data_IF_420928243845
#
_entry.id   IF_420928243845
#
_cell.length_a   1.000
_cell.length_b   1.000
_cell.length_c   1.000
_cell.angle_alpha   90.00
_cell.angle_beta   90.00
_cell.angle_gamma   90.00
#
_symmetry.space_group_name_H-M   'P 1'
#
loop_
_entity.id
_entity.type
_entity.pdbx_description
1 polymer ?
#
# COMPACT_ATOMS: atom_id res chain seq x y z
N UNK A 1 24.48 16.01 -8.85
CA UNK A 1 25.25 16.71 -7.91
C UNK A 1 26.47 17.39 -8.44
N UNK A 2 26.46 18.18 -9.36
CA UNK A 2 27.69 18.68 -9.94
C UNK A 2 27.78 19.88 -8.73
N UNK A 3 27.10 20.58 -7.50
CA UNK A 3 27.47 21.58 -7.02
C UNK A 3 28.27 20.81 -5.95
N UNK A 4 27.90 19.79 -5.28
CA UNK A 4 29.41 18.87 -3.95
C UNK A 4 30.63 19.00 -4.70
N UNK A 5 30.50 18.20 -6.05
CA UNK A 5 31.81 18.43 -6.91
C UNK A 5 32.44 19.72 -7.12
N UNK A 6 31.73 20.77 -7.04
CA UNK A 6 32.39 22.37 -7.13
C UNK A 6 32.65 22.81 -6.05
N UNK A 7 32.23 22.12 -4.55
CA UNK A 7 32.59 22.75 -3.33
C UNK A 7 33.65 22.06 -3.34
N UNK A 8 33.93 20.84 -3.33
CA UNK A 8 35.79 19.84 -3.55
C UNK A 8 36.26 20.60 -4.17
N UNK A 9 36.50 20.64 -5.13
CA UNK A 9 37.31 21.29 -6.45
C UNK A 9 37.82 23.01 -5.64
N UNK A 10 36.93 23.28 -5.27
CA UNK A 10 37.59 25.03 -4.85
C UNK A 10 38.03 24.85 -3.80
N UNK A 11 37.54 23.78 -2.69
CA UNK A 11 38.36 23.85 -1.14
C UNK A 11 39.91 22.94 -1.42
N UNK A 12 39.85 22.47 -2.26
CA UNK A 12 41.24 21.86 -3.09
C UNK A 12 42.25 22.85 -3.69
N UNK A 13 41.64 23.85 -4.38
CA UNK A 13 42.29 24.49 -5.14
C UNK A 13 42.85 25.89 -4.10
N UNK A 14 41.73 25.97 -3.39
CA UNK A 14 42.26 27.06 -2.27
C UNK A 14 43.59 26.38 -1.33
N UNK A 15 43.72 25.50 -1.34
CA UNK A 15 44.91 24.41 -0.45
C UNK A 15 44.74 24.59 0.99
N UNK A 16 42.92 24.54 1.26
CA UNK A 16 42.53 24.97 2.48
C UNK A 16 42.13 23.50 3.38
N UNK A 17 42.41 22.51 2.62
CA UNK A 17 42.06 20.94 3.03
C UNK A 17 42.30 19.70 2.23
N UNK A 18 42.72 18.35 2.04
CA UNK A 18 43.21 17.69 1.47
C UNK A 18 41.63 16.62 1.96
N UNK A 19 40.96 17.06 2.55
CA UNK A 19 39.16 16.47 2.65
C UNK A 19 38.37 16.80 1.86
N UNK A 20 37.85 15.45 1.44
CA UNK A 20 36.25 15.59 0.94
C UNK A 20 35.20 16.30 1.44
N UNK A 21 34.72 17.16 1.29
CA UNK A 21 33.59 17.52 1.92
C UNK A 21 32.11 17.41 1.26
N UNK A 22 32.04 16.88 0.07
CA UNK A 22 30.91 16.34 -0.77
C UNK A 22 29.87 15.61 -0.15
N UNK A 23 30.85 14.12 0.12
CA UNK A 23 29.73 13.01 0.64
C UNK A 23 29.30 13.62 2.52
N UNK A 24 29.49 15.03 2.80
CA UNK A 24 29.19 15.39 4.10
C UNK A 24 27.83 16.37 3.86
N UNK A 25 27.97 16.99 2.55
CA UNK A 25 27.32 17.86 2.03
C UNK A 25 26.14 17.28 1.35
N UNK A 26 26.02 16.04 0.88
CA UNK A 26 24.89 15.48 -0.04
C UNK A 26 24.14 15.03 0.57
N UNK A 27 23.92 14.56 1.61
CA UNK A 27 22.27 14.47 2.24
C UNK A 27 21.45 15.33 2.21
N UNK A 28 22.01 16.38 3.08
CA UNK A 28 21.20 17.56 3.49
C UNK A 28 20.93 18.55 2.24
N UNK A 29 21.78 18.52 1.39
CA UNK A 29 21.53 19.60 -0.16
C UNK A 29 20.48 18.27 -0.43
N UNK A 30 20.37 17.43 -0.68
CA UNK A 30 19.41 16.70 -1.68
C UNK A 30 17.93 16.72 -0.90
N UNK A 31 18.16 16.82 0.79
CA UNK A 31 16.80 16.92 1.42
C UNK A 31 15.96 18.27 1.05
N UNK A 32 17.28 19.59 0.66
CA UNK A 32 16.59 21.14 0.87
C UNK A 32 16.09 21.05 -0.54
N UNK A 33 16.87 20.06 -1.67
CA UNK A 33 16.56 19.95 -3.34
C UNK A 33 15.03 19.72 -3.35
N UNK A 34 14.69 18.27 -2.35
CA UNK A 34 13.52 17.52 -2.48
C UNK A 34 12.40 18.27 -1.82
N UNK A 35 12.27 18.86 -0.94
CA UNK A 35 11.76 20.48 -0.45
C UNK A 35 11.45 21.25 -1.17
N UNK A 36 12.51 21.44 -2.36
CA UNK A 36 11.75 22.52 -3.51
C UNK A 36 11.55 22.15 -4.23
N UNK A 37 11.56 20.68 -4.52
CA UNK A 37 10.74 20.00 -5.62
C UNK A 37 9.12 19.63 -4.86
N UNK A 38 9.18 19.30 -3.57
CA UNK A 38 7.82 19.29 -2.54
C UNK A 38 6.61 20.56 -3.02
N UNK A 39 7.58 21.90 -2.61
CA UNK A 39 6.83 22.91 -2.79
C UNK A 39 6.07 22.75 -4.34
N UNK A 40 7.32 22.84 -5.37
CA UNK A 40 6.61 23.03 -6.87
C UNK A 40 5.58 22.10 -7.20
N UNK A 41 5.58 20.73 -6.57
CA UNK A 41 4.57 19.83 -7.15
C UNK A 41 3.35 20.42 -6.35
N UNK A 42 2.84 20.31 -5.02
CA UNK A 42 2.09 20.61 -3.96
C UNK A 42 1.30 22.20 -4.64
N UNK A 43 1.96 22.81 -4.32
CA UNK A 43 2.06 24.65 -4.12
C UNK A 43 1.62 25.46 -5.82
N UNK A 44 1.65 25.16 -7.00
CA UNK A 44 2.64 25.65 -7.67
C UNK A 44 3.34 26.89 -7.80
N UNK A 45 4.08 27.36 -8.94
CA UNK A 45 5.01 28.06 -8.83
C UNK A 45 5.27 29.41 -8.24
N UNK A 46 4.49 29.73 -7.20
CA UNK A 46 4.69 31.30 -6.21
C UNK A 46 5.23 30.74 -4.87
N UNK A 47 4.90 29.58 -4.39
CA UNK A 47 5.30 29.30 -3.00
C UNK A 47 7.04 28.71 -3.44
N UNK A 48 7.32 28.51 -5.04
CA UNK A 48 8.63 27.53 -4.91
C UNK A 48 9.64 29.10 -4.28
N UNK A 49 9.15 30.31 -4.35
CA UNK A 49 10.34 31.42 -3.81
C UNK A 49 10.78 31.01 -2.43
N UNK A 50 10.08 30.26 -1.68
CA UNK A 50 10.74 30.39 -0.24
C UNK A 50 11.72 29.48 0.05
N UNK A 51 11.17 27.93 -0.73
CA UNK A 51 12.08 26.90 -1.13
C UNK A 51 13.16 27.07 -2.04
N UNK A 52 13.11 27.92 -2.91
CA UNK A 52 14.68 28.71 -3.91
C UNK A 52 15.02 29.59 -3.09
N UNK A 53 14.51 30.21 -1.72
CA UNK A 53 15.26 30.90 -0.79
C UNK A 53 16.12 30.28 -0.24
N UNK A 54 15.57 28.69 0.19
CA UNK A 54 16.48 28.69 1.08
C UNK A 54 17.92 27.69 0.34
N UNK A 55 16.96 27.35 -1.02
CA UNK A 55 18.07 26.65 -1.89
C UNK A 55 19.33 27.67 -2.05
N UNK A 56 18.89 28.56 -2.71
CA UNK A 56 19.90 29.84 -2.58
C UNK A 56 20.99 30.64 -1.52
N UNK A 57 20.25 30.85 -0.38
CA UNK A 57 20.42 30.76 0.86
C UNK A 57 21.95 30.04 1.65
N UNK A 58 21.35 28.13 1.41
CA UNK A 58 22.13 27.14 1.82
C UNK A 58 23.36 27.27 0.57
N UNK A 59 23.10 27.18 -0.79
CA UNK A 59 24.07 27.14 -1.67
C UNK A 59 25.13 28.54 -1.63
N UNK A 60 24.67 30.03 -1.60
CA UNK A 60 25.46 31.39 -0.99
C UNK A 60 26.70 30.74 0.56
N UNK A 61 26.11 30.08 1.85
CA UNK A 61 26.74 29.86 2.27
C UNK A 61 27.73 29.34 2.68
N UNK A 62 27.51 27.90 1.60
CA UNK A 62 28.86 26.93 1.56
C UNK A 62 29.85 27.68 0.31
N UNK A 63 29.57 28.39 -0.55
CA UNK A 63 30.35 29.16 -1.36
C UNK A 63 31.52 30.45 -0.39
N UNK A 64 30.91 31.05 0.76
CA UNK A 64 31.56 32.11 1.88
C UNK A 64 32.42 30.78 2.45
N UNK A 65 31.84 29.97 2.75
CA UNK A 65 32.84 28.64 3.39
C UNK A 65 33.84 28.28 3.05
N UNK A 66 33.58 28.53 1.84
CA UNK A 66 35.05 28.09 1.01
C UNK A 66 36.23 28.79 1.32
N UNK A 67 35.71 30.05 1.68
CA UNK A 67 36.90 31.22 2.32
C UNK A 67 37.38 30.58 3.56
N UNK A 68 37.02 30.24 4.56
CA UNK A 68 37.39 29.65 6.14
C UNK A 68 37.57 28.19 6.39
N UNK A 69 38.57 27.57 5.72
CA UNK A 69 38.76 26.29 6.48
C UNK A 69 38.19 25.76 7.44
N UNK A 70 38.57 26.14 8.70
CA UNK A 70 38.41 26.04 9.68
C UNK A 70 36.21 25.96 10.33
N UNK A 71 36.07 26.93 9.57
CA UNK A 71 34.36 26.97 9.31
C UNK A 71 33.76 26.05 8.72
N UNK A 72 34.40 25.81 7.49
CA UNK A 72 34.14 24.84 6.65
C UNK A 72 33.78 23.18 7.13
N UNK A 73 34.86 22.90 7.80
CA UNK A 73 35.35 21.85 8.58
C UNK A 73 33.74 21.60 9.39
N UNK A 74 33.37 22.54 10.29
CA UNK A 74 32.35 22.62 11.48
C UNK A 74 31.13 22.47 10.88
N UNK A 75 30.92 23.37 9.82
CA UNK A 75 29.70 23.11 8.91
C UNK A 75 29.27 21.83 8.61
N UNK A 76 30.44 20.81 7.84
CA UNK A 76 30.31 20.01 7.10
C UNK A 76 29.65 19.02 8.17
N UNK A 77 30.43 19.10 9.89
CA UNK A 77 29.84 18.12 10.51
C UNK A 77 28.63 17.81 10.78
N UNK A 78 27.76 19.57 11.23
CA UNK A 78 26.54 19.82 11.51
C UNK A 78 25.81 19.44 10.52
N UNK A 79 25.95 20.16 9.08
CA UNK A 79 25.12 19.31 7.43
C UNK A 79 25.08 17.77 7.44
N UNK A 80 26.59 16.77 8.26
CA UNK A 80 26.25 15.42 8.09
C UNK A 80 25.42 14.86 9.31
N UNK A 81 25.49 15.64 10.56
CA UNK A 81 24.47 15.21 11.52
C UNK A 81 23.44 15.23 11.27
N UNK A 82 22.96 16.60 10.62
CA UNK A 82 21.58 16.80 10.34
C UNK A 82 21.02 15.90 9.10
N UNK A 83 22.25 15.92 8.11
CA UNK A 83 21.89 14.75 6.51
C UNK A 83 21.60 13.34 7.13
N UNK A 84 22.02 13.31 8.07
CA UNK A 84 21.97 11.56 8.66
C UNK A 84 20.42 11.60 8.47
N UNK A 85 19.95 12.21 9.28
CA UNK A 85 18.31 12.07 9.85
C UNK A 85 17.58 12.82 8.85
N UNK A 86 18.18 13.61 7.89
CA UNK A 86 17.10 13.93 6.90
C UNK A 86 15.92 13.45 5.98
N UNK A 87 14.92 13.59 6.38
CA UNK A 87 13.66 12.97 5.73
C UNK A 87 13.62 12.91 4.25
N UNK A 88 13.76 11.88 4.21
CA UNK A 88 14.22 11.10 2.33
C UNK A 88 13.19 10.27 1.83
N UNK A 89 12.55 10.44 2.49
CA UNK A 89 10.74 9.82 2.16
C UNK A 89 10.16 10.37 0.76
N UNK A 90 10.01 9.18 -0.13
CA UNK A 90 9.68 9.08 -1.33
C UNK A 90 8.20 9.47 -1.29
N UNK A 91 7.33 8.88 -0.68
CA UNK A 91 6.35 9.24 -0.04
C UNK A 91 5.95 10.53 0.47
N UNK A 92 6.91 11.27 1.10
CA UNK A 92 6.64 12.39 1.57
C UNK A 92 5.74 13.24 0.88
N UNK A 93 5.95 13.47 -0.92
CA UNK A 93 5.07 13.98 -1.55
C UNK A 93 3.59 13.59 -1.40
N UNK A 94 3.24 12.46 -1.12
CA UNK A 94 1.80 12.02 -1.18
C UNK A 94 1.37 12.09 0.22
N UNK A 95 2.11 12.44 1.55
CA UNK A 95 1.13 12.46 2.87
C UNK A 95 1.48 14.13 3.11
N UNK A 96 2.75 14.85 2.22
CA UNK A 96 2.46 16.24 2.57
C UNK A 96 1.41 16.86 2.28
N UNK A 97 0.52 17.27 1.46
CA UNK A 97 -0.43 17.55 1.53
C UNK A 97 -1.61 17.80 2.37
N UNK A 98 -1.63 16.18 2.87
CA UNK A 98 -2.96 15.34 3.91
C UNK A 98 -2.37 16.03 5.77
N UNK A 99 -1.04 16.33 5.71
CA UNK A 99 -1.36 16.54 7.44
C UNK A 99 -0.97 18.15 7.43
N UNK A 100 -0.75 18.81 8.23
CA UNK A 100 -0.74 20.20 8.85
C UNK A 100 0.89 20.21 9.61
N UNK A 101 0.03 19.01 10.45
CA UNK A 101 1.41 18.75 11.64
C UNK A 101 2.95 18.38 10.57
N UNK A 102 2.31 17.40 10.13
CA UNK A 102 4.47 17.65 8.73
C UNK A 102 4.51 18.92 8.00
N UNK A 103 3.68 19.44 7.25
CA UNK A 103 3.75 20.64 6.78
C UNK A 103 4.35 21.67 7.46
N UNK A 104 4.00 22.00 9.04
CA UNK A 104 4.64 22.74 10.12
C UNK A 104 6.27 22.12 10.35
N UNK A 105 6.16 20.74 10.59
CA UNK A 105 7.48 20.36 10.86
C UNK A 105 8.67 20.58 10.39
N UNK A 106 8.30 20.32 8.74
CA UNK A 106 9.33 20.83 7.75
C UNK A 106 9.35 22.33 7.63
N UNK A 107 8.48 23.23 7.60
CA UNK A 107 8.59 24.62 7.94
C UNK A 107 9.92 24.91 9.26
N UNK A 108 9.68 24.12 9.98
CA UNK A 108 10.30 24.68 11.41
C UNK A 108 11.92 23.96 10.99
N UNK A 109 11.77 22.86 10.43
CA UNK A 109 13.13 22.59 10.09
C UNK A 109 13.98 23.32 9.17
N UNK A 110 13.49 23.61 8.16
CA UNK A 110 13.79 24.71 6.90
C UNK A 110 14.38 26.07 7.67
N UNK A 111 13.41 26.87 8.23
CA UNK A 111 13.79 27.88 9.54
C UNK A 111 15.48 27.67 10.10
N UNK A 112 15.14 25.96 10.66
CA UNK A 112 16.53 26.22 11.37
C UNK A 112 17.72 26.43 10.41
N UNK A 113 17.66 25.66 9.64
CA UNK A 113 18.31 25.63 8.20
C UNK A 113 19.02 26.92 7.55
N UNK A 114 17.56 27.84 7.54
CA UNK A 114 18.03 28.94 7.25
C UNK A 114 18.79 30.48 8.76
N UNK A 115 18.55 29.93 9.50
CA UNK A 115 19.21 30.50 10.86
C UNK A 115 20.69 30.05 10.87
N UNK A 116 20.84 28.80 10.43
CA UNK A 116 22.54 28.37 10.21
C UNK A 116 23.07 29.53 9.32
N UNK A 117 22.48 29.27 8.05
CA UNK A 117 22.94 30.36 7.12
C UNK A 117 23.07 31.35 7.14
N UNK A 118 22.03 32.27 7.63
CA UNK A 118 22.25 33.36 8.81
C UNK A 118 23.29 33.82 9.24
N UNK A 119 23.37 32.89 10.60
CA UNK A 119 24.67 33.19 11.60
C UNK A 119 25.78 33.06 10.16
N UNK A 120 26.28 31.97 9.84
CA UNK A 120 27.39 32.26 8.68
C UNK A 120 27.48 33.16 7.83
N UNK A 121 26.66 33.69 7.49
CA UNK A 121 26.83 35.15 6.31
C UNK A 121 26.75 36.24 7.46
N UNK A 122 26.51 36.68 8.83
CA UNK A 122 26.72 37.50 9.50
C UNK A 122 28.10 37.51 9.63
N UNK A 123 29.07 35.91 10.72
CA UNK A 123 30.20 35.88 10.65
C UNK A 123 30.47 36.10 9.19
N UNK A 124 31.06 35.82 8.75
CA UNK A 124 31.76 36.65 7.11
C UNK A 124 31.83 37.81 6.67
N UNK A 125 30.21 38.57 7.33
CA UNK A 125 30.70 40.50 6.85
C UNK A 125 31.21 40.55 7.77
N UNK A 126 31.39 40.09 8.91
CA UNK A 126 32.27 40.61 10.37
C UNK A 126 34.01 40.63 9.41
N UNK A 127 34.73 42.23 9.53
CA UNK A 127 35.77 42.27 10.18
C UNK A 127 36.94 41.44 10.20
N UNK A 128 38.28 41.41 9.72
CA UNK A 128 38.98 39.98 10.01
C UNK A 128 39.28 39.97 11.15
N UNK A 129 39.37 41.10 12.23
CA UNK A 129 39.86 41.26 13.53
C UNK A 129 38.46 41.03 14.22
N UNK A 130 37.17 41.15 14.02
CA UNK A 130 36.21 40.70 14.76
C UNK A 130 35.87 38.71 14.40
N UNK A 131 36.46 38.52 13.36
CA UNK A 131 36.41 36.97 13.43
C UNK A 131 37.22 36.19 13.76
N UNK A 132 38.32 36.66 14.23
CA UNK A 132 39.03 36.36 15.43
C UNK A 132 38.47 35.68 16.74
N UNK A 133 37.49 37.06 17.24
CA UNK A 133 36.86 37.44 18.44
C UNK A 133 35.36 36.44 18.39
N UNK A 134 34.98 36.33 17.26
CA UNK A 134 33.70 35.81 17.36
C UNK A 134 33.97 34.10 16.83
N UNK A 135 34.16 33.49 17.57
CA UNK A 135 34.72 31.90 16.69
C UNK A 135 33.44 31.48 17.18
N UNK A 136 32.51 31.35 16.28
CA UNK A 136 31.05 30.47 16.57
C UNK A 136 31.11 29.50 17.92
N UNK A 137 30.20 30.29 18.47
CA UNK A 137 30.21 29.30 20.27
C UNK A 137 29.43 27.66 20.08
N UNK A 138 30.31 27.04 20.48
CA UNK A 138 30.23 25.56 20.72
C UNK A 138 28.40 24.97 21.13
N UNK A 139 28.14 26.29 21.59
CA UNK A 139 26.76 26.22 22.11
C UNK A 139 26.04 26.13 21.45
N UNK A 140 26.30 27.53 20.16
CA UNK A 140 25.23 27.82 19.25
C UNK A 140 24.86 26.59 18.43
N UNK A 141 25.90 26.00 17.86
CA UNK A 141 26.45 24.97 17.16
C UNK A 141 25.83 23.43 17.52
N UNK A 142 25.70 23.15 18.71
CA UNK A 142 24.73 22.24 19.51
C UNK A 142 23.38 22.25 19.50
N UNK A 143 23.07 23.76 19.67
CA UNK A 143 21.36 23.77 19.79
C UNK A 143 20.92 23.71 18.22
N UNK A 144 21.65 24.34 17.12
CA UNK A 144 21.57 23.86 15.84
C UNK A 144 21.47 22.95 15.52
N UNK A 145 22.28 21.66 16.38
CA UNK A 145 22.71 20.72 16.13
C UNK A 145 21.09 19.77 16.83
N UNK A 146 20.81 20.42 17.91
CA UNK A 146 19.75 19.45 18.61
C UNK A 146 18.61 19.52 18.17
N UNK A 147 18.29 21.16 17.56
CA UNK A 147 17.05 21.41 16.89
C UNK A 147 16.84 20.35 15.63
N UNK A 148 17.69 20.84 14.71
CA UNK A 148 17.66 19.56 13.47
C UNK A 148 17.35 18.04 13.69
N UNK A 149 17.93 17.64 14.84
CA UNK A 149 17.43 16.37 15.27
C UNK A 149 16.48 16.44 15.83
N UNK A 150 15.85 17.06 16.34
CA UNK A 150 14.60 17.45 16.98
C UNK A 150 13.35 17.17 16.35
N UNK A 151 13.13 18.24 14.97
CA UNK A 151 12.40 18.52 13.74
C UNK A 151 12.44 17.79 12.87
N UNK A 152 13.75 17.06 12.54
CA UNK A 152 14.16 15.58 11.81
C UNK A 152 13.43 14.41 12.19
N UNK A 153 13.36 14.17 13.69
CA UNK A 153 12.71 12.90 14.51
C UNK A 153 11.02 13.25 14.49
N UNK A 154 10.81 14.49 14.75
CA UNK A 154 9.11 14.85 14.35
C UNK A 154 8.79 14.50 12.97
N UNK A 155 9.37 15.24 12.23
CA UNK A 155 9.18 14.66 10.67
C UNK A 155 8.72 13.00 10.52
N UNK A 156 9.75 12.23 11.04
CA UNK A 156 9.80 10.77 10.69
C UNK A 156 9.04 10.06 11.29
N UNK A 157 8.69 10.24 12.77
CA UNK A 157 7.38 10.21 12.85
C UNK A 157 6.16 10.14 12.52
N UNK A 158 6.10 11.49 12.82
CA UNK A 158 4.46 12.13 11.77
C UNK A 158 4.25 10.98 10.54
N UNK A 159 5.52 10.99 9.65
CA UNK A 159 5.18 10.16 8.04
C UNK A 159 5.09 8.56 8.59
N UNK A 160 5.62 7.97 9.66
CA UNK A 160 5.42 6.64 10.06
C UNK A 160 4.43 6.53 10.24
N UNK A 161 3.63 7.54 11.06
CA UNK A 161 2.46 7.30 11.66
C UNK A 161 1.15 7.15 10.31
N UNK A 162 1.39 8.10 9.83
CA UNK A 162 0.42 8.77 8.60
C UNK A 162 0.32 7.46 7.56
N UNK A 163 1.96 6.60 7.06
CA UNK A 163 2.14 6.17 6.39
C UNK A 163 1.55 4.27 7.12
N UNK A 164 1.65 4.39 8.14
CA UNK A 164 1.04 3.14 8.83
C UNK A 164 -0.28 3.02 8.60
N UNK A 165 -1.03 3.94 9.41
CA UNK A 165 -3.08 5.04 8.59
C UNK A 165 -3.63 4.12 7.56
N UNK A 166 -2.57 4.99 6.45
CA UNK A 166 -2.90 4.78 4.97
C UNK A 166 -2.91 2.62 4.77
N UNK A 167 -2.23 2.43 5.16
CA UNK A 167 -1.76 0.95 5.27
C UNK A 167 -3.16 0.11 5.93
N UNK A 168 -3.47 0.86 6.88
CA UNK A 168 -4.44 -0.37 7.34
C UNK A 168 -5.93 0.01 7.25
N UNK A 169 -5.83 1.56 6.65
CA UNK A 169 -7.29 1.94 6.03
C UNK A 169 -7.10 0.99 4.87
N UNK A 170 -6.03 0.52 4.02
CA UNK A 170 -6.20 -0.03 2.54
C UNK A 170 -6.65 -1.64 3.13
N UNK A 171 -5.86 -2.04 4.10
CA UNK A 171 -6.18 -3.11 4.43
C UNK A 171 -7.37 -3.91 4.78
N UNK A 172 -8.52 -2.92 5.28
CA UNK A 172 -9.56 -3.02 5.85
C UNK A 172 -10.50 -2.82 4.65
N UNK A 173 -10.52 -1.63 3.82
CA UNK A 173 -11.17 -1.76 2.51
C UNK A 173 -11.22 -3.07 1.63
N UNK A 174 -9.72 -3.38 1.45
CA UNK A 174 -9.63 -4.66 0.94
C UNK A 174 -10.25 -5.99 1.64
N UNK A 175 -10.18 -5.91 3.05
CA UNK A 175 -10.82 -6.91 3.42
C UNK A 175 -12.59 -6.80 3.36
N UNK A 176 -13.11 -6.01 3.21
CA UNK A 176 -14.15 -5.54 2.90
C UNK A 176 -14.92 -6.17 1.94
N UNK A 177 -14.08 -5.71 0.60
CA UNK A 177 -13.91 -5.93 -0.51
C UNK A 177 -14.17 -7.55 -0.62
N UNK A 178 -13.45 -8.39 -0.20
CA UNK A 178 -12.88 -9.41 -0.39
C UNK A 178 -14.25 -10.06 0.08
N UNK A 179 -15.05 -9.86 1.74
CA UNK A 179 -15.93 -10.19 2.25
C UNK A 179 -17.27 -10.37 1.71
N UNK A 180 -17.22 -9.18 1.02
CA UNK A 180 -18.56 -9.18 -0.13
C UNK A 180 -18.74 -10.05 -1.34
N UNK A 181 -16.86 -10.06 -1.87
CA UNK A 181 -17.26 -10.73 -2.75
C UNK A 181 -16.95 -12.37 -2.74
N UNK A 182 -16.70 -12.67 -1.62
CA UNK A 182 -17.47 -14.40 -1.10
C UNK A 182 -18.39 -14.48 -0.59
N UNK A 183 -19.31 -13.62 -0.29
CA UNK A 183 -20.95 -13.48 0.02
C UNK A 183 -21.55 -13.45 -1.26
N UNK A 184 -21.00 -12.79 -2.47
CA UNK A 184 -21.88 -12.69 -4.25
C UNK A 184 -21.44 -14.18 -4.48
N UNK A 185 -20.49 -14.40 -4.62
CA UNK A 185 -19.47 -16.06 -4.69
C UNK A 185 -20.52 -17.07 -4.39
N UNK A 186 -20.64 -17.42 -2.38
CA UNK A 186 -21.55 -18.07 -2.42
C UNK A 186 -23.41 -17.87 -2.53
N UNK A 187 -23.63 -17.01 -3.04
CA UNK A 187 -25.01 -16.59 -3.11
C UNK A 187 -25.28 -17.47 -5.03
N UNK A 188 -24.12 -16.81 -5.72
CA UNK A 188 -24.35 -17.48 -7.24
C UNK A 188 -23.95 -18.60 -7.12
N UNK A 189 -23.48 -19.11 -6.12
CA UNK A 189 -23.36 -21.15 -5.75
C UNK A 189 -24.64 -21.23 -5.65
N UNK A 190 -25.48 -20.71 -4.88
CA UNK A 190 -26.54 -21.30 -4.86
C UNK A 190 -27.85 -21.08 -5.44
N UNK A 191 -27.55 -19.94 -6.10
CA UNK A 191 -28.74 -20.05 -7.31
C UNK A 191 -28.29 -21.41 -8.45
N UNK A 192 -27.37 -20.87 -8.27
CA UNK A 192 -26.98 -21.93 -9.42
C UNK A 192 -27.44 -24.02 -9.10
N UNK A 193 -27.22 -23.88 -7.93
CA UNK A 193 -27.57 -25.38 -7.26
C UNK A 193 -29.31 -25.63 -7.20
N UNK A 194 -29.76 -24.55 -6.76
CA UNK A 194 -31.21 -24.28 -6.64
C UNK A 194 -31.95 -24.47 -8.32
N UNK A 195 -31.16 -23.69 -9.34
CA UNK A 195 -31.84 -23.48 -10.56
C UNK A 195 -30.90 -25.37 -11.29
N UNK A 196 -30.05 -25.56 -11.16
CA UNK A 196 -30.00 -27.55 -11.46
C UNK A 196 -31.25 -28.44 -10.90
N UNK A 197 -31.35 -27.88 -9.29
CA UNK A 197 -32.55 -29.31 -8.77
C UNK A 197 -33.61 -28.50 -9.39
N UNK A 198 -33.88 -27.82 -9.49
CA UNK A 198 -35.33 -26.98 -10.18
C UNK A 198 -35.69 -27.90 -11.73
N UNK A 199 -34.14 -27.83 -12.24
CA UNK A 199 -34.20 -28.78 -13.97
C UNK A 199 -34.45 -29.72 -14.14
N UNK A 200 -34.17 -30.49 -13.08
CA UNK A 200 -33.84 -32.11 -13.31
C UNK A 200 -35.55 -32.15 -12.28
N UNK A 201 -36.39 -31.09 -11.52
CA UNK A 201 -37.67 -31.75 -11.17
C UNK A 201 -38.61 -31.57 -12.07
N UNK A 202 -38.26 -30.56 -12.77
CA UNK A 202 -38.87 -30.05 -13.81
C UNK A 202 -39.01 -31.37 -15.38
N UNK A 203 -37.97 -31.85 -15.04
CA UNK A 203 -37.50 -33.02 -16.19
C UNK A 203 -38.50 -34.59 -16.03
N UNK A 204 -38.48 -34.77 -14.73
CA UNK A 204 -38.88 -35.48 -13.98
C UNK A 204 -40.51 -35.41 -14.38
N UNK A 205 -40.82 -34.17 -14.26
CA UNK A 205 -42.56 -33.83 -14.03
C UNK A 205 -43.64 -33.63 -15.06
N UNK A 206 -41.99 -32.82 -16.35
CA UNK A 206 -42.85 -33.10 -17.89
C UNK A 206 -42.31 -34.77 -18.83
N UNK A 207 -41.56 -35.82 -18.02
CA UNK A 207 -41.87 -36.70 -18.37
C UNK A 207 -43.11 -37.74 -18.68
N UNK A 208 -43.28 -38.09 -20.23
CA UNK A 208 -44.54 -38.88 -20.34
C UNK A 208 -44.21 -40.44 -19.93
N UNK A 209 -44.73 -40.51 -19.04
CA UNK A 209 -44.79 -41.49 -18.09
C UNK A 209 -45.59 -42.55 -18.86
N UNK A 210 -47.27 -41.76 -19.28
CA UNK A 210 -48.03 -42.51 -19.71
C UNK A 210 -47.75 -43.28 -21.42
N UNK A 211 -47.07 -42.48 -22.23
CA UNK A 211 -46.89 -43.36 -22.96
C UNK A 211 -45.92 -44.37 -23.45
N UNK A 212 -45.07 -44.30 -22.33
CA UNK A 212 -43.81 -46.06 -21.74
C UNK A 212 -44.68 -46.16 -21.43
N UNK A 213 -45.82 -46.54 -20.11
CA UNK A 213 -46.22 -47.16 -19.97
C UNK A 213 -47.06 -48.28 -20.21
N UNK A 214 -48.34 -47.57 -21.81
CA UNK A 214 -48.86 -47.85 -22.19
C UNK A 214 -47.92 -48.36 -23.68
N UNK A 215 -47.02 -48.20 -24.07
CA UNK A 215 -46.42 -49.11 -24.87
C UNK A 215 -45.38 -50.82 -24.46
N UNK A 216 -45.15 -50.46 -23.23
CA UNK A 216 -44.89 -51.35 -21.71
C UNK A 216 -45.98 -52.61 -21.94
N UNK A 217 -47.33 -51.77 -21.41
CA UNK A 217 -48.81 -52.86 -21.31
C UNK A 217 -48.92 -53.63 -22.90
N UNK A 218 -48.41 -53.01 -24.23
CA UNK A 218 -48.86 -53.84 -25.34
C UNK A 218 -47.55 -55.04 -25.64
N UNK A 219 -46.87 -54.91 -24.77
CA UNK A 219 -45.52 -55.91 -25.22
C UNK A 219 -45.99 -57.24 -24.44
N UNK A 220 -46.31 -57.18 -23.25
CA UNK A 220 -46.32 -58.38 -22.97
C UNK A 220 -48.05 -58.97 -21.99
N UNK A 221 -48.36 -59.77 -21.41
CA UNK A 221 -49.24 -59.66 -20.50
C UNK A 221 -48.45 -60.47 -19.30
N UNK A 222 -49.87 -60.26 -18.01
CA UNK A 222 -49.55 -60.83 -16.45
C UNK A 222 -49.98 -61.94 -16.27
N UNK A 223 -50.90 -62.93 -17.26
CA UNK A 223 -51.71 -63.85 -17.22
C UNK A 223 -51.17 -65.26 -16.62
N UNK A 224 -49.69 -65.48 -16.60
CA UNK A 224 -48.64 -66.22 -16.01
C UNK A 224 -48.94 -65.94 -14.32
N UNK A 225 -49.02 -65.09 -13.55
CA UNK A 225 -48.73 -64.36 -12.11
C UNK A 225 -50.45 -64.46 -11.78
N UNK A 226 -51.61 -64.12 -12.52
CA UNK A 226 -52.30 -65.18 -12.34
C UNK A 226 -52.61 -66.28 -11.53
N UNK A 227 -51.63 -67.43 -11.85
CA UNK A 227 -51.37 -68.70 -11.59
C UNK A 227 -50.39 -69.06 -10.59
N UNK A 228 -49.61 -67.62 -9.87
CA UNK A 228 -49.00 -67.91 -8.33
C UNK A 228 -49.78 -67.14 -7.43
N UNK A 229 -50.08 -68.10 -6.10
CA UNK A 229 -50.65 -68.05 -4.80
C UNK A 229 -50.11 -66.96 -4.38
N UNK A 230 -48.56 -66.33 -4.29
CA UNK A 230 -48.11 -65.61 -3.53
C UNK A 230 -48.76 -64.32 -4.18
N UNK A 231 -48.99 -63.96 -5.58
CA UNK A 231 -49.62 -62.62 -6.05
C UNK A 231 -50.81 -62.37 -6.23
N UNK A 232 -51.64 -63.45 -5.90
CA UNK A 232 -53.12 -63.43 -5.53
C UNK A 232 -53.74 -63.21 -4.06
N UNK A 233 -52.50 -64.00 -3.24
CA UNK A 233 -52.72 -63.19 -1.89
C UNK A 233 -51.80 -62.00 -1.36
N UNK A 234 -51.15 -61.45 -1.95
CA UNK A 234 -50.58 -59.97 -1.82
C UNK A 234 -52.04 -59.06 -2.80
N UNK A 235 -52.56 -59.61 -3.85
CA UNK A 235 -53.94 -59.02 -4.52
C UNK A 235 -54.99 -58.67 -3.91
N UNK A 236 -55.30 -59.87 -3.00
CA UNK A 236 -56.41 -59.58 -1.89
C UNK A 236 -55.88 -59.22 -0.65
N UNK A 237 -54.67 -58.69 0.12
CA UNK A 237 -54.66 -57.73 0.78
C UNK A 237 -55.31 -56.51 0.89
N UNK A 238 -56.17 -56.03 1.84
CA UNK A 238 -56.46 -54.49 1.89
C UNK A 238 -55.47 -53.62 2.36
N UNK A 239 -54.18 -54.30 2.97
CA UNK A 239 -53.12 -53.35 3.34
C UNK A 239 -52.36 -52.79 2.47
N UNK A 240 -51.89 -51.94 2.73
CA UNK A 240 -50.52 -51.28 1.71
C UNK A 240 -49.26 -52.19 2.12
N UNK A 241 -49.14 -52.83 1.19
CA UNK A 241 -48.17 -53.80 0.99
C UNK A 241 -47.32 -53.93 -0.61
N UNK A 242 -45.92 -53.70 -0.49
CA UNK A 242 -44.67 -53.61 -1.17
C UNK A 242 -44.86 -54.92 -2.47
N UNK A 243 -44.68 -55.46 -3.59
CA UNK A 243 -44.44 -56.77 -3.97
C UNK A 243 -43.13 -55.86 -4.68
N UNK A 244 -42.34 -56.79 -5.01
CA UNK A 244 -41.06 -57.62 -5.16
C UNK A 244 -40.39 -57.84 -6.83
N UNK A 245 -40.45 -57.28 -7.78
CA UNK A 245 -40.61 -58.17 -8.86
C UNK A 245 -38.20 -58.18 -9.31
N UNK A 246 -37.90 -59.19 -8.65
CA UNK A 246 -36.58 -59.72 -9.36
C UNK A 246 -35.94 -60.39 -10.13
N UNK A 247 -35.01 -60.07 -11.15
CA UNK A 247 -34.53 -60.87 -11.94
C UNK A 247 -33.62 -60.35 -13.13
N UNK A 248 -33.16 -60.87 -13.95
CA UNK A 248 -31.97 -60.06 -15.03
C UNK A 248 -32.33 -58.82 -15.52
N UNK A 249 -31.34 -58.21 -16.24
CA UNK A 249 -31.19 -57.62 -17.47
C UNK A 249 -32.55 -57.87 -18.36
N UNK A 250 -33.51 -57.39 -18.80
CA UNK A 250 -34.22 -57.88 -20.13
C UNK A 250 -35.52 -58.73 -19.71
N UNK A 251 -35.63 -59.04 -18.68
CA UNK A 251 -36.32 -60.35 -17.77
C UNK A 251 -37.46 -60.31 -17.51
N UNK A 252 -38.21 -58.80 -18.67
CA UNK A 252 -39.68 -58.47 -18.11
C UNK A 252 -40.08 -57.84 -17.40
N UNK A 253 -39.26 -57.66 -16.16
CA UNK A 253 -39.69 -56.84 -15.07
C UNK A 253 -40.42 -55.74 -15.08
N UNK A 254 -40.35 -54.97 -16.36
CA UNK A 254 -40.94 -53.46 -16.03
C UNK A 254 -42.14 -53.83 -17.18
N UNK A 255 -42.44 -54.60 -17.86
CA UNK A 255 -43.80 -54.71 -18.61
C UNK A 255 -45.00 -56.06 -18.09
N UNK A 256 -43.94 -56.43 -16.79
CA UNK A 256 -44.78 -57.28 -15.81
C UNK A 256 -45.62 -56.16 -15.27
N UNK A 257 -44.55 -55.07 -14.38
CA UNK A 257 -45.59 -54.03 -13.44
C UNK A 257 -46.49 -53.25 -13.97
N UNK A 258 -46.29 -52.75 -16.19
CA UNK A 258 -47.43 -52.31 -16.17
C UNK A 258 -48.51 -52.71 -16.72
N UNK A 259 -48.70 -54.47 -16.30
CA UNK A 259 -50.02 -54.79 -16.60
C UNK A 259 -50.38 -55.58 -15.28
N UNK A 260 -50.16 -55.45 -14.37
CA UNK A 260 -50.20 -55.54 -13.01
C UNK A 260 -51.27 -54.52 -12.54
#
# INVERSE_FOLDING_TARGET
MRFTAEVDRQARQKRLSSRCFGPRLTNLLQSVQQFAALGDVVVGGSQNLVACGVWAAVRMTLHICIGFSSYLEKLSLLFMAAGRQAPRHQALALVYPKSKELQNHLCEYFIVVTHICHRVQSFARKSTFGQLTTSLNDSDIKNFQSDLVLWSTSIKEEVDLLLNKHHENEAHLSAKARALAARWSASTAHRYDVEKKSKWLNSCSTYDFQTTWKQMQKIGSTSLLARSSEYRQWKELHSSTSILFSGKIGAGKSVTMANV
#
